data_IF_423834428759
#
_entry.id   IF_423834428759
#
_cell.length_a   1.000
_cell.length_b   1.000
_cell.length_c   1.000
_cell.angle_alpha   90.00
_cell.angle_beta   90.00
_cell.angle_gamma   90.00
#
_symmetry.space_group_name_H-M   'P 1'
#
loop_
_entity.id
_entity.type
_entity.pdbx_description
1 polymer ?
#
# COMPACT_ATOMS: atom_id res chain seq x y z
N UNK A 1 31.73 64.59 -39.81
CA UNK A 1 32.30 63.65 -39.65
C UNK A 1 33.12 63.35 -38.28
N UNK A 2 31.98 62.44 -37.66
CA UNK A 2 32.63 62.40 -36.39
C UNK A 2 33.43 60.92 -36.30
N UNK A 3 34.46 60.70 -35.24
CA UNK A 3 35.34 60.28 -35.14
C UNK A 3 34.90 58.71 -34.39
N UNK A 4 34.70 57.27 -35.16
CA UNK A 4 35.13 56.49 -34.91
C UNK A 4 36.12 55.04 -33.24
N UNK A 5 35.29 55.77 -32.23
CA UNK A 5 36.17 55.74 -31.01
C UNK A 5 35.36 55.00 -29.76
N UNK A 6 33.90 55.86 -29.69
CA UNK A 6 32.64 55.88 -28.63
C UNK A 6 32.44 54.71 -28.77
N UNK A 7 32.36 53.91 -29.49
CA UNK A 7 31.05 52.50 -29.93
C UNK A 7 32.20 51.53 -29.63
N UNK A 8 33.11 51.22 -29.87
CA UNK A 8 34.10 50.00 -28.58
C UNK A 8 34.52 49.56 -27.99
N UNK A 9 34.04 50.96 -26.88
CA UNK A 9 34.79 51.44 -25.07
C UNK A 9 33.22 50.66 -24.37
N UNK A 10 32.11 51.38 -25.32
CA UNK A 10 30.20 51.13 -24.78
C UNK A 10 30.14 49.57 -24.81
N UNK A 11 30.86 48.44 -25.59
CA UNK A 11 30.05 47.34 -26.01
C UNK A 11 31.00 46.23 -24.99
N UNK A 12 32.17 46.82 -24.68
CA UNK A 12 33.08 46.08 -23.65
C UNK A 12 33.02 46.48 -22.11
N UNK A 13 32.35 47.26 -22.15
CA UNK A 13 31.69 47.92 -20.94
C UNK A 13 30.54 47.66 -20.17
N UNK A 14 29.37 47.74 -21.30
CA UNK A 14 28.34 46.79 -20.92
C UNK A 14 28.12 45.22 -20.72
N UNK A 15 28.89 44.37 -21.84
CA UNK A 15 29.17 43.02 -21.81
C UNK A 15 30.05 42.54 -20.23
N UNK A 16 30.95 43.30 -19.70
CA UNK A 16 31.21 43.07 -18.29
C UNK A 16 31.02 43.69 -16.98
N UNK A 17 29.61 44.44 -16.96
CA UNK A 17 28.44 44.83 -16.24
C UNK A 17 27.18 44.05 -16.00
N UNK A 18 27.00 42.97 -17.52
CA UNK A 18 25.81 42.22 -17.64
C UNK A 18 26.69 40.83 -16.97
N UNK A 19 27.83 41.08 -17.28
CA UNK A 19 28.56 39.58 -16.31
C UNK A 19 28.44 39.49 -14.77
N UNK A 20 28.71 41.04 -14.42
CA UNK A 20 28.52 41.26 -12.88
C UNK A 20 27.29 40.73 -12.19
N UNK A 21 25.82 41.57 -13.14
CA UNK A 21 24.63 40.87 -12.41
C UNK A 21 24.30 39.43 -12.52
N UNK A 22 24.82 38.35 -13.18
CA UNK A 22 24.64 37.33 -13.59
C UNK A 22 24.96 36.34 -12.66
N UNK A 23 26.01 36.56 -11.58
CA UNK A 23 26.70 35.68 -10.78
C UNK A 23 26.03 35.73 -9.67
N UNK A 24 24.71 36.71 -9.23
CA UNK A 24 24.17 37.25 -7.78
C UNK A 24 22.69 36.16 -8.26
N UNK A 25 22.59 35.53 -9.30
CA UNK A 25 21.45 34.75 -8.90
C UNK A 25 21.90 33.29 -9.05
N UNK A 26 23.21 32.77 -8.25
CA UNK A 26 23.51 31.76 -7.52
C UNK A 26 23.30 31.57 -6.76
N UNK A 27 21.23 31.39 -6.52
CA UNK A 27 21.03 30.80 -5.61
C UNK A 27 20.80 29.18 -6.39
N UNK A 28 21.83 28.36 -6.12
CA UNK A 28 22.26 26.80 -6.85
C UNK A 28 21.94 26.45 -4.95
N UNK A 29 21.47 27.06 -4.15
CA UNK A 29 21.95 26.85 -2.74
C UNK A 29 21.21 27.00 -1.47
N UNK A 30 19.47 26.41 -2.08
CA UNK A 30 18.63 25.95 -0.76
C UNK A 30 18.20 24.49 -0.83
N UNK A 31 19.01 23.38 -1.35
CA UNK A 31 18.14 21.99 -1.54
C UNK A 31 18.59 21.32 -0.32
N UNK A 32 17.26 21.60 0.40
CA UNK A 32 17.45 21.02 1.56
C UNK A 32 16.14 19.78 1.27
N UNK A 33 16.50 18.50 1.50
CA UNK A 33 15.71 17.55 1.17
C UNK A 33 14.34 18.13 2.34
N UNK A 34 13.41 17.86 1.53
CA UNK A 34 12.18 17.88 2.27
C UNK A 34 11.91 17.22 3.41
N UNK A 35 11.74 17.33 4.86
CA UNK A 35 11.87 16.26 5.88
C UNK A 35 10.01 15.46 5.83
N UNK A 36 9.70 14.20 5.70
CA UNK A 36 8.54 13.74 5.63
C UNK A 36 8.34 14.17 7.18
N UNK A 37 6.93 14.60 7.32
CA UNK A 37 5.93 15.06 8.34
C UNK A 37 4.81 14.17 8.78
N UNK A 38 4.27 13.55 8.02
CA UNK A 38 3.03 12.36 7.94
C UNK A 38 3.01 11.51 6.71
N UNK A 39 2.47 10.48 7.03
CA UNK A 39 2.36 9.05 6.69
C UNK A 39 0.73 8.92 6.24
N UNK A 40 0.01 8.87 5.27
CA UNK A 40 -1.34 8.21 5.41
C UNK A 40 -1.32 7.42 4.43
N UNK A 41 -2.20 6.21 5.00
CA UNK A 41 -2.44 4.58 4.06
C UNK A 41 -3.73 4.83 3.93
N UNK A 42 -4.11 4.62 2.57
CA UNK A 42 -5.04 4.40 1.80
C UNK A 42 -5.12 2.81 0.91
N UNK A 43 -6.52 2.68 0.68
CA UNK A 43 -7.78 2.99 1.57
C UNK A 43 -8.22 2.43 2.53
N UNK A 44 -9.18 3.17 3.21
CA UNK A 44 -9.41 3.24 4.40
C UNK A 44 -10.69 2.44 4.52
N UNK A 45 -9.89 1.19 5.75
CA UNK A 45 -11.32 0.01 6.03
C UNK A 45 -12.05 -0.94 4.95
N UNK A 46 -11.15 -1.13 3.96
CA UNK A 46 -11.15 -2.01 2.94
C UNK A 46 -11.82 -3.33 2.83
N UNK A 47 -12.83 -4.04 2.92
CA UNK A 47 -13.46 -5.31 2.60
C UNK A 47 -13.04 -5.67 1.26
N UNK A 48 -12.37 -7.27 1.50
CA UNK A 48 -12.12 -7.54 0.22
C UNK A 48 -12.64 -9.55 1.11
N UNK A 49 -13.12 -10.43 -0.65
CA UNK A 49 -13.37 -11.34 -0.41
C UNK A 49 -12.09 -12.22 -0.86
N UNK A 50 -11.47 -13.24 -0.17
CA UNK A 50 -10.58 -14.31 -0.58
C UNK A 50 -10.04 -14.89 -1.71
N UNK A 51 -11.01 -14.60 -2.97
CA UNK A 51 -10.51 -14.05 -3.96
C UNK A 51 -9.72 -12.99 -4.28
N UNK A 52 -10.08 -11.56 -3.97
CA UNK A 52 -9.68 -10.91 -4.27
C UNK A 52 -8.45 -9.64 -3.72
N UNK A 53 -7.43 -8.89 -4.16
CA UNK A 53 -6.28 -8.66 -3.46
C UNK A 53 -6.45 -7.29 -3.67
N UNK A 54 -5.91 -6.52 -2.20
CA UNK A 54 -6.45 -5.28 -2.15
C UNK A 54 -5.13 -4.16 -2.56
N UNK A 55 -4.95 -3.33 -3.51
CA UNK A 55 -3.45 -2.35 -3.30
C UNK A 55 -3.82 -1.57 -2.37
N UNK A 56 -2.96 -1.26 -1.35
CA UNK A 56 -2.80 -0.36 -0.47
C UNK A 56 -1.69 1.05 -1.30
N UNK A 57 -2.15 1.81 -0.61
CA UNK A 57 -0.84 2.91 -1.13
C UNK A 57 -0.69 3.80 0.32
N UNK A 58 0.70 4.23 0.36
CA UNK A 58 1.25 5.08 1.48
C UNK A 58 1.71 6.27 0.93
N UNK A 59 0.83 7.43 1.36
CA UNK A 59 0.47 9.00 0.89
C UNK A 59 1.85 9.62 1.99
N UNK A 60 3.17 10.43 1.99
CA UNK A 60 4.07 10.89 2.59
C UNK A 60 3.46 12.13 2.57
N UNK A 61 3.06 13.32 3.50
CA UNK A 61 3.40 14.75 3.50
C UNK A 61 4.87 15.11 4.08
N UNK A 62 5.32 16.29 2.91
CA UNK A 62 6.40 16.73 3.74
C UNK A 62 6.30 18.03 4.49
N UNK A 63 7.47 18.69 5.09
CA UNK A 63 7.04 19.95 5.41
C UNK A 63 7.19 21.15 5.04
N UNK A 64 7.35 20.62 3.38
CA UNK A 64 7.31 21.83 2.24
C UNK A 64 6.03 22.03 1.81
N UNK A 65 4.90 20.87 2.36
CA UNK A 65 3.60 20.63 2.25
C UNK A 65 3.65 20.15 0.63
N UNK A 66 4.82 19.04 0.18
CA UNK A 66 4.51 18.76 -0.92
C UNK A 66 4.18 17.43 -0.20
N UNK A 67 3.48 16.02 -1.31
CA UNK A 67 3.13 14.96 -1.40
C UNK A 67 3.78 14.03 -2.37
N UNK A 68 4.21 12.72 -1.52
CA UNK A 68 4.65 11.86 -2.28
C UNK A 68 3.73 10.36 -2.34
N UNK A 69 3.92 9.53 -3.52
CA UNK A 69 3.76 7.88 -3.01
C UNK A 69 4.90 7.20 -2.76
N UNK A 70 4.89 6.51 -1.40
CA UNK A 70 5.99 6.20 -0.54
C UNK A 70 5.47 4.65 -0.65
N UNK A 71 4.31 4.06 -1.01
CA UNK A 71 3.99 2.25 -1.11
C UNK A 71 4.93 1.72 -1.35
N UNK A 72 5.71 1.73 -2.37
CA UNK A 72 6.77 0.97 -2.82
C UNK A 72 8.22 1.29 -1.94
N UNK A 73 7.84 1.92 -1.21
CA UNK A 73 9.67 2.67 -0.09
C UNK A 73 9.38 2.15 1.43
N UNK A 74 7.68 2.00 1.54
CA UNK A 74 7.25 2.24 3.04
C UNK A 74 7.49 0.95 3.36
N UNK A 75 7.74 0.35 4.83
CA UNK A 75 7.63 -0.94 5.28
C UNK A 75 6.21 -1.02 5.84
N UNK A 76 5.63 -2.18 5.52
CA UNK A 76 4.27 -2.83 5.54
C UNK A 76 4.26 -3.98 6.78
N UNK A 77 3.21 -3.60 7.07
CA UNK A 77 2.85 -4.48 8.48
C UNK A 77 1.46 -5.31 8.57
N UNK A 78 1.14 -6.31 8.93
CA UNK A 78 -0.38 -7.02 8.98
C UNK A 78 -0.01 -7.27 10.19
N UNK A 79 -1.34 -7.14 11.09
CA UNK A 79 -1.47 -7.66 12.75
C UNK A 79 -1.63 -9.00 12.60
N UNK A 80 -1.99 -9.51 11.46
CA UNK A 80 -2.43 -11.28 11.73
C UNK A 80 -2.86 -11.51 9.99
N UNK A 81 -1.56 -12.65 10.20
CA UNK A 81 -1.15 -13.12 8.62
C UNK A 81 -2.22 -13.97 8.15
N UNK A 82 -2.70 -14.67 9.40
CA UNK A 82 -3.80 -15.98 8.98
C UNK A 82 -4.77 -15.78 8.42
N UNK A 83 -5.36 -14.23 8.65
CA UNK A 83 -6.11 -13.42 7.91
C UNK A 83 -5.66 -13.01 6.72
N UNK A 84 -4.79 -12.20 6.30
CA UNK A 84 -4.42 -11.59 5.46
C UNK A 84 -3.11 -11.08 5.29
N UNK A 85 -2.29 -11.05 4.54
CA UNK A 85 -0.66 -11.14 4.36
C UNK A 85 -0.81 -9.20 3.60
N UNK A 86 0.24 -8.79 3.67
CA UNK A 86 0.87 -7.68 2.96
C UNK A 86 2.28 -7.46 2.38
N UNK A 87 2.23 -7.00 1.36
CA UNK A 87 3.81 -7.55 0.69
C UNK A 87 4.75 -6.07 0.65
N UNK A 88 5.75 -5.70 0.07
CA UNK A 88 6.45 -4.54 0.09
C UNK A 88 5.91 -3.57 -0.81
N UNK A 89 5.17 -4.31 -1.60
CA UNK A 89 4.42 -2.79 -2.27
C UNK A 89 2.90 -2.32 -2.08
N UNK A 90 2.56 -2.85 -0.91
CA UNK A 90 1.39 -2.32 -0.84
C UNK A 90 0.40 -3.19 -1.08
N UNK A 91 0.31 -4.62 -1.38
CA UNK A 91 -0.67 -6.06 -1.81
C UNK A 91 -0.90 -6.17 -0.73
N UNK A 92 -2.28 -6.80 -0.38
CA UNK A 92 -2.72 -7.19 0.79
C UNK A 92 -3.34 -8.22 -0.17
N UNK A 93 -2.91 -9.75 0.31
CA UNK A 93 -3.41 -10.77 0.24
C UNK A 93 -3.86 -11.79 0.90
N UNK A 94 -5.79 -11.65 0.88
CA UNK A 94 -6.27 -12.86 2.32
C UNK A 94 -5.90 -14.28 2.03
N UNK A 95 -5.79 -14.80 2.84
CA UNK A 95 -5.48 -15.88 3.53
C UNK A 95 -6.37 -16.85 2.58
N UNK A 96 -6.04 -18.11 2.02
CA UNK A 96 -6.92 -19.09 1.57
C UNK A 96 -7.55 -19.99 2.46
N UNK A 97 -7.07 -19.91 3.81
CA UNK A 97 -7.92 -21.26 5.13
C UNK A 97 -8.80 -20.09 5.73
N UNK A 98 -9.28 -19.09 5.24
CA UNK A 98 -10.39 -18.10 5.65
C UNK A 98 -11.92 -18.88 5.66
N UNK A 99 -12.41 -19.21 6.24
CA UNK A 99 -13.96 -19.51 6.66
C UNK A 99 -14.63 -19.09 7.13
N UNK A 100 -14.08 -18.08 8.07
CA UNK A 100 -15.60 -16.72 8.98
C UNK A 100 -14.56 -15.63 8.31
N UNK A 101 -16.19 -14.28 8.73
CA UNK A 101 -15.27 -13.22 8.59
C UNK A 101 -13.75 -13.16 9.46
N UNK A 102 -12.94 -12.38 8.88
CA UNK A 102 -12.01 -11.96 9.60
C UNK A 102 -11.36 -10.61 9.53
N UNK A 103 -10.53 -9.73 10.71
CA UNK A 103 -9.95 -8.59 10.09
C UNK A 103 -9.09 -8.60 10.68
N UNK A 104 -8.23 -7.84 9.85
CA UNK A 104 -6.66 -7.36 10.30
C UNK A 104 -6.59 -6.22 10.20
N UNK A 105 -5.43 -5.53 10.83
CA UNK A 105 -4.77 -4.32 10.64
C UNK A 105 -3.55 -4.09 9.87
N UNK A 106 -3.67 -2.93 8.78
CA UNK A 106 -2.91 -2.77 7.94
C UNK A 106 -1.58 -1.92 8.73
N UNK A 107 -0.55 -1.69 9.17
CA UNK A 107 0.17 -0.62 9.02
C UNK A 107 1.37 -0.29 8.05
N UNK A 108 2.00 0.95 8.23
CA UNK A 108 2.99 1.60 7.14
C UNK A 108 4.12 2.46 7.91
N UNK A 109 5.29 1.76 7.65
CA UNK A 109 6.72 3.47 8.09
C UNK A 109 7.06 3.70 7.18
N UNK A 110 7.84 4.42 6.89
CA UNK A 110 8.93 4.92 6.34
C UNK A 110 10.31 6.16 7.34
N UNK A 111 10.94 5.61 7.05
CA UNK A 111 11.52 6.00 8.40
C UNK A 111 11.53 5.76 9.88
N UNK A 112 11.29 7.03 10.41
CA UNK A 112 10.94 7.30 11.87
C UNK A 112 9.48 7.76 11.55
N UNK A 113 8.76 7.53 10.43
CA UNK A 113 7.40 8.31 10.94
C UNK A 113 6.64 6.80 10.16
N UNK A 114 5.42 6.81 11.35
CA UNK A 114 4.59 5.74 11.07
C UNK A 114 3.22 6.18 10.89
N UNK A 115 2.21 5.49 9.87
CA UNK A 115 1.00 6.24 8.97
C UNK A 115 0.01 5.16 10.64
N UNK A 116 -1.03 5.64 10.99
CA UNK A 116 -2.31 5.11 11.58
C UNK A 116 -2.75 4.00 10.49
N UNK A 117 -2.79 2.74 11.46
CA UNK A 117 -3.10 1.56 11.02
C UNK A 117 -4.68 1.91 10.18
N UNK A 118 -4.89 0.90 9.27
CA UNK A 118 -6.26 0.53 8.65
C UNK A 118 -6.46 -0.64 8.66
N UNK A 119 -7.80 -0.80 9.32
CA UNK A 119 -8.36 -2.13 9.38
C UNK A 119 -8.95 -2.81 7.55
N UNK A 120 -8.66 -4.03 8.03
CA UNK A 120 -8.88 -4.69 6.25
C UNK A 120 -10.25 -6.18 7.02
N UNK A 121 -10.93 -6.11 5.99
CA UNK A 121 -12.00 -7.19 6.56
C UNK A 121 -12.00 -8.09 5.62
N UNK A 122 -12.00 -9.17 5.56
CA UNK A 122 -11.17 -10.67 4.72
C UNK A 122 -12.63 -11.32 5.08
N UNK A 123 -13.91 -11.42 3.71
CA UNK A 123 -14.95 -12.47 3.55
C UNK A 123 -14.47 -13.25 2.85
N UNK A 124 -14.96 -14.93 3.11
CA UNK A 124 -14.65 -15.67 2.78
C UNK A 124 -15.60 -15.87 1.10
N UNK A 125 -16.70 -14.85 1.48
CA UNK A 125 -17.16 -14.69 -0.19
C UNK A 125 -18.55 -15.80 -0.51
N UNK A 126 -19.48 -16.22 -1.20
CA UNK A 126 -20.48 -16.96 -1.42
C UNK A 126 -19.75 -18.35 -1.48
N UNK A 127 -19.82 -19.25 -0.81
CA UNK A 127 -19.85 -20.53 -1.64
C UNK A 127 -20.24 -21.09 -3.11
N UNK A 128 -19.44 -21.63 -3.49
CA UNK A 128 -20.04 -22.26 -4.83
C UNK A 128 -20.21 -23.36 -4.75
N UNK A 129 -19.93 -24.85 -3.63
CA UNK A 129 -19.93 -25.69 -3.94
C UNK A 129 -20.64 -25.66 -1.46
N UNK A 130 -21.53 -26.84 -1.84
CA UNK A 130 -21.41 -27.81 -0.27
C UNK A 130 -21.64 -29.14 -0.79
N UNK A 131 -21.18 -29.56 0.42
CA UNK A 131 -20.95 -31.06 -0.07
C UNK A 131 -20.64 -31.51 1.48
N UNK A 132 -21.65 -32.85 1.88
CA UNK A 132 -21.46 -33.50 3.35
C UNK A 132 -21.17 -34.71 3.17
N UNK A 133 -20.19 -35.29 4.53
CA UNK A 133 -19.39 -36.04 4.28
C UNK A 133 -20.02 -36.70 5.88
N UNK A 134 -20.44 -38.14 5.78
CA UNK A 134 -20.79 -38.80 6.66
C UNK A 134 -19.63 -39.57 7.53
N UNK A 135 -19.73 -39.71 8.95
CA UNK A 135 -18.29 -41.02 9.30
C UNK A 135 -18.70 -42.22 8.73
N UNK A 136 -19.26 -42.93 9.02
CA UNK A 136 -19.82 -43.48 8.38
C UNK A 136 -20.83 -43.97 6.89
N UNK A 137 -20.92 -44.79 6.05
CA UNK A 137 -21.36 -45.10 5.03
C UNK A 137 -22.39 -45.88 5.18
N UNK A 138 -22.35 -47.12 6.24
CA UNK A 138 -23.27 -48.01 6.58
C UNK A 138 -23.31 -48.12 8.05
N UNK A 139 -23.80 -47.62 8.70
CA UNK A 139 -24.07 -47.63 10.35
C UNK A 139 -24.96 -48.97 10.44
N UNK A 140 -24.34 -49.88 11.58
CA UNK A 140 -25.03 -50.80 12.49
C UNK A 140 -25.89 -49.77 13.45
N UNK A 141 -27.04 -51.09 13.73
CA UNK A 141 -27.95 -50.25 15.14
C UNK A 141 -27.24 -49.74 16.07
N UNK A 142 -27.52 -48.66 16.91
CA UNK A 142 -26.76 -47.76 17.98
C UNK A 142 -25.33 -47.70 17.62
N UNK A 143 -25.18 -47.26 16.25
CA UNK A 143 -23.77 -46.30 15.43
C UNK A 143 -24.26 -45.10 15.80
N UNK A 144 -23.28 -44.28 15.91
CA UNK A 144 -23.23 -42.97 16.46
C UNK A 144 -22.27 -42.39 15.04
N UNK A 145 -23.65 -42.02 13.98
CA UNK A 145 -22.39 -41.44 12.70
C UNK A 145 -22.29 -39.65 13.20
N UNK A 146 -21.59 -39.07 12.57
CA UNK A 146 -21.50 -37.59 12.50
C UNK A 146 -20.80 -37.02 11.23
N UNK A 147 -21.95 -36.19 11.01
CA UNK A 147 -21.98 -35.06 9.59
C UNK A 147 -20.77 -34.34 9.62
N UNK A 148 -19.81 -34.03 8.31
CA UNK A 148 -19.01 -32.81 8.31
C UNK A 148 -19.67 -32.21 6.96
N UNK A 149 -19.63 -31.02 7.43
CA UNK A 149 -20.42 -30.32 6.35
C UNK A 149 -18.91 -29.18 5.72
N UNK A 150 -18.49 -29.67 4.34
CA UNK A 150 -17.32 -29.08 4.05
C UNK A 150 -18.15 -28.30 2.65
N UNK A 151 -17.44 -26.88 2.85
CA UNK A 151 -17.73 -25.65 1.85
C UNK A 151 -16.63 -25.30 0.73
N UNK A 152 -16.53 -25.43 -0.89
CA UNK A 152 -15.76 -24.65 -1.34
C UNK A 152 -15.96 -22.88 -1.68
N UNK A 153 -15.18 -22.58 -1.18
CA UNK A 153 -15.39 -20.74 -1.25
C UNK A 153 -14.39 -20.25 -3.10
N UNK A 154 -14.64 -19.05 -3.28
CA UNK A 154 -14.06 -18.52 -4.26
C UNK A 154 -12.48 -18.61 -3.78
N UNK A 155 -11.44 -18.74 -4.70
CA UNK A 155 -10.20 -18.82 -4.05
C UNK A 155 -9.53 -19.93 -2.89
N UNK A 156 -10.28 -20.66 -2.91
CA UNK A 156 -9.99 -21.91 -1.74
C UNK A 156 -9.02 -23.30 -3.21
N UNK A 157 -8.35 -23.89 -2.68
CA UNK A 157 -7.75 -24.71 -3.65
C UNK A 157 -8.91 -26.41 -3.18
N UNK A 158 -9.33 -26.70 -2.20
CA UNK A 158 -10.19 -26.83 -1.06
C UNK A 158 -11.32 -26.96 -0.53
N UNK A 159 -12.46 -28.13 -0.41
CA UNK A 159 -13.02 -27.57 0.41
C UNK A 159 -12.84 -26.94 1.88
N UNK A 160 -13.61 -26.46 2.66
CA UNK A 160 -13.25 -25.73 3.91
C UNK A 160 -14.16 -26.48 5.00
N UNK A 161 -14.06 -27.76 6.13
CA UNK A 161 -14.38 -27.50 6.84
C UNK A 161 -15.70 -26.64 7.55
N UNK A 162 -17.02 -26.42 7.82
CA UNK A 162 -17.36 -25.59 8.13
C UNK A 162 -18.96 -26.23 9.07
N UNK A 163 -18.45 -27.56 9.89
CA UNK A 163 -19.51 -27.58 10.69
C UNK A 163 -19.05 -27.03 11.72
N UNK A 164 -20.23 -26.38 12.85
CA UNK A 164 -19.96 -25.85 14.22
C UNK A 164 -20.29 -26.76 15.16
#
# INVERSE_FOLDING_TARGET
MMPSSTLKTQFITALATLSLLALMVGCKGFFVNPTLTSLAIGPSSPTITKSQTQQMSATGTYDDGSTKDLTGRATWTSSDSSCATINANGLVTPSASVVNICTTTVGASFGTVSASSTTVTVTPGTPTAITLAASLTNPAPNDSVTFTANATFPGSSSPQDITT
#
